data_IF_271219765157
#
_entry.id   IF_271219765157
#
_cell.length_a   1.000
_cell.length_b   1.000
_cell.length_c   1.000
_cell.angle_alpha   90.00
_cell.angle_beta   90.00
_cell.angle_gamma   90.00
#
_symmetry.space_group_name_H-M   'P 1'
#
loop_
_entity.id
_entity.type
_entity.pdbx_description
1 polymer ?
#
# COMPACT_ATOMS: atom_id res chain seq x y z
N UNK A 1 27.08 3.78 35.55
CA UNK A 1 27.87 2.21 35.07
C UNK A 1 28.05 2.27 33.95
N UNK A 2 29.34 1.50 33.54
CA UNK A 2 29.99 1.40 32.19
C UNK A 2 29.79 0.29 31.57
N UNK A 3 29.78 0.61 30.13
CA UNK A 3 29.71 -0.50 29.03
C UNK A 3 31.35 -0.79 27.90
N UNK A 4 31.44 -1.24 28.01
CA UNK A 4 32.78 -1.55 26.62
C UNK A 4 31.98 -1.67 25.70
N UNK A 5 31.96 -1.40 24.84
CA UNK A 5 30.97 -1.47 23.05
C UNK A 5 32.41 -1.11 22.16
N UNK A 6 32.04 -2.27 20.70
CA UNK A 6 32.41 -2.45 19.63
C UNK A 6 32.23 -1.01 18.57
N UNK A 7 33.49 -0.57 18.26
CA UNK A 7 33.10 0.57 17.36
C UNK A 7 32.53 -0.16 15.68
N UNK A 8 33.01 -1.01 15.31
CA UNK A 8 32.71 -1.57 14.09
C UNK A 8 31.20 -1.92 14.15
N UNK A 9 30.66 -2.58 14.90
CA UNK A 9 29.63 -3.58 14.69
C UNK A 9 28.49 -3.28 15.61
N UNK A 10 28.07 -1.60 15.41
CA UNK A 10 26.73 -1.05 16.00
C UNK A 10 26.52 -0.50 17.70
N UNK A 11 28.21 -0.47 17.95
CA UNK A 11 27.97 -0.34 19.51
C UNK A 11 27.63 -1.77 20.72
N UNK A 12 27.23 -3.21 20.37
CA UNK A 12 27.66 -3.95 20.64
C UNK A 12 28.10 -4.25 22.07
N UNK A 13 27.01 -4.17 23.01
CA UNK A 13 27.84 -4.17 24.58
C UNK A 13 28.60 -5.66 24.70
N UNK A 14 30.08 -5.51 24.85
CA UNK A 14 30.33 -6.77 25.13
C UNK A 14 30.89 -6.92 26.81
N UNK A 15 30.63 -6.28 28.06
CA UNK A 15 30.80 -5.81 29.08
C UNK A 15 30.11 -4.77 30.13
N UNK A 16 29.39 -5.29 30.77
CA UNK A 16 29.07 -3.74 31.59
C UNK A 16 29.76 -4.50 33.08
N UNK A 17 30.34 -3.15 34.07
CA UNK A 17 30.65 -3.03 35.39
C UNK A 17 31.13 -1.35 35.40
N UNK A 18 31.97 -1.63 36.34
CA UNK A 18 33.08 -0.58 37.02
C UNK A 18 33.42 -0.03 36.20
N UNK A 19 34.35 1.43 35.81
CA UNK A 19 35.39 2.01 34.73
C UNK A 19 36.46 1.03 35.23
N UNK A 20 37.26 0.67 36.40
CA UNK A 20 38.79 0.07 36.73
C UNK A 20 38.24 -1.42 36.50
N UNK A 21 37.13 -2.33 36.52
CA UNK A 21 37.14 -3.69 36.14
C UNK A 21 37.53 -3.98 35.00
N UNK A 22 36.50 -2.72 34.07
CA UNK A 22 35.90 -2.74 32.46
C UNK A 22 37.68 -2.60 31.95
N UNK A 23 38.59 -1.68 32.33
CA UNK A 23 39.97 -1.61 31.91
C UNK A 23 40.85 -2.75 32.01
N UNK A 24 40.61 -3.14 33.34
CA UNK A 24 41.46 -4.78 33.75
C UNK A 24 40.84 -5.36 32.32
N UNK A 25 39.71 -5.84 32.27
CA UNK A 25 39.28 -6.87 31.32
C UNK A 25 39.53 -6.22 29.63
N UNK A 26 39.55 -5.40 29.59
CA UNK A 26 39.86 -4.94 28.10
C UNK A 26 41.04 -5.21 28.02
N UNK A 27 42.17 -5.24 28.97
CA UNK A 27 43.83 -5.45 28.98
C UNK A 27 44.20 -6.83 28.72
N UNK A 28 43.14 -7.47 29.77
CA UNK A 28 43.63 -9.14 29.59
C UNK A 28 42.99 -9.89 28.03
N UNK A 29 41.75 -9.26 27.76
CA UNK A 29 41.44 -9.71 26.65
C UNK A 29 42.36 -9.33 25.20
N UNK A 30 43.00 -8.28 25.57
CA UNK A 30 44.03 -7.79 24.37
C UNK A 30 44.92 -8.68 24.78
N UNK A 31 45.45 -9.22 25.49
CA UNK A 31 46.84 -9.69 25.81
C UNK A 31 46.37 -11.27 25.39
N UNK A 32 45.61 -11.68 25.55
CA UNK A 32 45.00 -12.79 25.16
C UNK A 32 44.55 -13.39 23.46
N UNK A 33 44.49 -11.87 22.69
CA UNK A 33 44.36 -11.63 21.62
C UNK A 33 42.62 -12.27 21.35
N UNK A 34 41.52 -12.68 22.13
CA UNK A 34 40.56 -12.88 22.30
C UNK A 34 39.87 -11.63 21.49
N UNK A 35 40.06 -10.22 21.55
CA UNK A 35 39.05 -9.03 20.92
C UNK A 35 40.14 -8.64 19.87
N UNK A 36 39.70 -9.02 18.66
CA UNK A 36 40.31 -8.36 17.17
C UNK A 36 40.08 -7.06 16.85
N UNK A 37 38.97 -6.06 17.40
CA UNK A 37 38.45 -4.92 17.01
C UNK A 37 38.65 -3.80 18.18
N UNK A 38 38.38 -2.51 17.71
CA UNK A 38 38.96 -1.38 18.58
C UNK A 38 38.03 -1.16 19.36
N UNK A 39 37.82 -1.31 20.77
CA UNK A 39 36.46 -1.43 21.86
C UNK A 39 36.64 -0.15 22.52
N UNK A 40 35.61 0.40 22.90
CA UNK A 40 35.86 1.77 23.82
C UNK A 40 34.81 1.40 24.86
N UNK A 41 35.18 2.42 26.08
CA UNK A 41 34.63 2.14 27.48
C UNK A 41 33.88 3.40 27.13
N UNK A 42 32.48 3.35 27.69
CA UNK A 42 31.30 4.70 27.51
C UNK A 42 30.68 4.38 28.83
N UNK A 43 30.24 5.37 29.20
CA UNK A 43 29.47 5.59 30.78
C UNK A 43 28.39 4.80 29.83
N UNK A 44 27.22 3.99 30.76
CA UNK A 44 26.25 3.26 30.46
C UNK A 44 25.09 4.22 30.85
N UNK A 45 24.93 5.54 29.64
CA UNK A 45 23.92 6.27 29.66
C UNK A 45 22.97 5.40 29.24
N UNK A 46 22.19 4.32 30.39
CA UNK A 46 20.74 3.90 29.90
C UNK A 46 19.85 5.08 29.95
N UNK A 47 19.53 5.83 28.89
CA UNK A 47 18.16 6.29 28.85
C UNK A 47 17.03 5.27 28.66
N UNK A 48 16.59 5.58 29.88
CA UNK A 48 14.83 4.99 30.36
C UNK A 48 14.46 4.72 29.21
N UNK A 49 13.80 3.73 29.28
CA UNK A 49 13.00 3.15 27.80
C UNK A 49 12.08 4.00 27.99
N UNK A 50 11.73 4.81 26.84
CA UNK A 50 10.41 5.86 26.94
C UNK A 50 9.65 4.54 26.74
N UNK A 51 8.33 4.01 27.42
CA UNK A 51 7.62 3.38 27.06
C UNK A 51 6.88 3.51 26.24
N UNK A 52 6.58 5.20 25.90
CA UNK A 52 5.48 5.58 24.81
C UNK A 52 6.48 4.96 23.58
N UNK A 53 7.91 5.60 23.67
CA UNK A 53 8.73 5.14 22.10
C UNK A 53 8.39 3.72 21.91
N UNK A 54 8.35 2.83 23.11
CA UNK A 54 8.32 1.33 22.81
C UNK A 54 6.96 1.18 22.56
N UNK A 55 6.26 1.22 22.86
CA UNK A 55 4.79 1.42 22.33
C UNK A 55 4.34 1.76 21.23
N UNK A 56 5.36 3.43 20.44
CA UNK A 56 5.01 3.67 19.26
C UNK A 56 5.81 2.43 18.19
N UNK A 57 6.90 2.03 18.79
CA UNK A 57 7.78 0.82 17.96
C UNK A 57 7.07 -0.47 17.86
N UNK A 58 5.80 -0.61 18.61
CA UNK A 58 5.10 -1.92 18.44
C UNK A 58 3.59 -1.76 17.46
N UNK A 59 3.20 -0.61 17.12
CA UNK A 59 2.25 -0.40 16.25
C UNK A 59 2.87 -0.28 15.35
N UNK A 60 2.12 -1.29 14.25
CA UNK A 60 2.30 -1.49 12.91
C UNK A 60 2.60 -0.23 12.11
N UNK A 61 3.99 -0.37 11.25
CA UNK A 61 3.99 1.15 10.81
C UNK A 61 2.60 1.54 9.78
N UNK A 62 1.80 2.48 9.50
CA UNK A 62 1.13 2.69 9.09
C UNK A 62 0.96 2.83 7.51
N UNK A 63 2.67 2.55 6.96
CA UNK A 63 2.67 2.19 5.97
C UNK A 63 3.41 1.05 5.47
N UNK A 64 3.60 0.34 6.38
CA UNK A 64 3.38 -0.98 6.25
C UNK A 64 2.09 -1.62 6.11
N UNK A 65 1.17 -1.20 6.27
CA UNK A 65 0.08 -2.05 6.70
C UNK A 65 -0.75 -1.67 5.16
N UNK A 66 -0.08 -0.15 4.41
CA UNK A 66 -0.83 0.07 3.33
C UNK A 66 0.08 -0.70 1.95
N UNK A 67 1.42 -0.99 2.48
CA UNK A 67 1.95 -1.28 1.57
C UNK A 67 1.93 -3.48 1.27
N UNK A 68 1.32 -3.90 2.64
CA UNK A 68 0.46 -5.30 2.83
C UNK A 68 -0.78 -5.04 1.51
N UNK A 69 -1.54 -4.32 1.88
CA UNK A 69 -2.92 -3.65 1.23
C UNK A 69 -2.81 -3.97 -0.38
N UNK A 70 -2.02 -2.63 -0.75
CA UNK A 70 -1.81 -2.94 -2.23
C UNK A 70 -0.90 -4.15 -2.76
N UNK A 71 -0.21 -4.93 -2.32
CA UNK A 71 0.59 -5.85 -2.55
C UNK A 71 -0.62 -7.03 -2.87
N UNK A 72 -1.49 -7.28 -1.93
CA UNK A 72 -2.73 -7.91 -2.18
C UNK A 72 -3.96 -7.68 -3.61
N UNK A 73 -4.00 -6.41 -3.44
CA UNK A 73 -4.88 -5.84 -5.14
C UNK A 73 -3.82 -5.86 -6.13
N UNK A 74 -2.65 -5.55 -5.92
CA UNK A 74 -1.98 -5.89 -7.24
C UNK A 74 -1.96 -7.64 -7.40
N UNK A 75 -1.59 -8.25 -6.82
CA UNK A 75 -1.75 -9.98 -6.73
C UNK A 75 -3.33 -10.43 -7.65
N UNK A 76 -4.37 -9.44 -7.16
CA UNK A 76 -5.70 -10.24 -7.37
C UNK A 76 -6.12 -9.32 -8.90
N UNK A 77 -5.20 -7.84 -9.13
CA UNK A 77 -5.35 -7.03 -10.11
C UNK A 77 -4.48 -8.34 -11.61
N UNK A 78 -3.32 -8.70 -10.71
CA UNK A 78 -2.56 -9.77 -12.59
C UNK A 78 -3.43 -10.66 -12.10
N UNK A 79 -4.50 -11.14 -11.72
CA UNK A 79 -5.39 -12.67 -11.30
C UNK A 79 -6.80 -11.91 -12.30
N UNK A 80 -6.52 -11.06 -13.25
CA UNK A 80 -7.11 -10.48 -14.09
C UNK A 80 -8.50 -9.55 -13.50
N UNK A 81 -8.54 -9.53 -12.26
CA UNK A 81 -9.36 -8.51 -11.70
C UNK A 81 -9.53 -7.16 -11.71
N UNK A 82 -10.19 -6.05 -12.09
CA UNK A 82 -9.79 -5.03 -13.31
C UNK A 82 -10.21 -3.92 -12.53
N UNK A 83 -11.65 -4.30 -11.67
CA UNK A 83 -12.72 -3.52 -11.34
C UNK A 83 -12.58 -3.23 -9.97
N UNK A 84 -12.64 -2.03 -9.22
CA UNK A 84 -13.06 -1.92 -8.05
C UNK A 84 -13.70 -2.74 -7.38
N UNK A 85 -14.66 -3.45 -7.42
CA UNK A 85 -15.65 -4.28 -7.02
C UNK A 85 -15.47 -5.63 -7.04
N UNK A 86 -14.65 -5.86 -8.27
CA UNK A 86 -14.02 -7.43 -8.25
C UNK A 86 -12.42 -7.43 -7.21
N UNK A 87 -11.65 -6.65 -7.13
CA UNK A 87 -10.71 -6.13 -6.18
C UNK A 87 -11.60 -6.10 -4.85
N UNK A 88 -12.29 -5.37 -4.02
CA UNK A 88 -12.82 -5.79 -3.43
C UNK A 88 -13.44 -6.78 -2.94
N UNK A 89 -14.64 -7.45 -3.91
CA UNK A 89 -14.70 -9.10 -3.87
C UNK A 89 -13.71 -9.99 -3.27
N UNK A 90 -12.24 -10.38 -3.95
CA UNK A 90 -11.30 -10.57 -4.03
C UNK A 90 -10.23 -10.82 -2.62
N UNK A 91 -10.59 -9.29 -2.20
CA UNK A 91 -9.52 -9.08 -1.27
C UNK A 91 -10.07 -8.43 0.14
N UNK A 92 -11.67 -8.73 0.27
CA UNK A 92 -12.36 -8.49 1.51
C UNK A 92 -12.18 -6.85 1.87
N UNK A 93 -11.33 -6.17 1.87
CA UNK A 93 -11.02 -4.66 1.73
C UNK A 93 -12.43 -3.88 1.42
N UNK A 94 -12.82 -2.69 1.95
CA UNK A 94 -13.55 -2.21 2.13
C UNK A 94 -13.82 -1.09 0.40
N UNK A 95 -14.05 -1.26 -0.40
CA UNK A 95 -14.67 -0.10 -1.17
C UNK A 95 -13.97 0.50 -1.95
N UNK A 96 -13.83 2.01 0.13
CA UNK A 96 -13.46 3.28 -0.32
C UNK A 96 -11.84 3.34 -0.10
N UNK A 97 -11.02 1.82 0.77
CA UNK A 97 -10.22 1.86 0.78
C UNK A 97 -9.58 1.22 -0.33
N UNK A 98 -9.65 0.49 -0.91
CA UNK A 98 -9.62 -0.37 -2.28
C UNK A 98 -9.47 0.95 -3.49
N UNK A 99 -10.65 1.78 -3.60
CA UNK A 99 -10.66 2.74 -4.48
C UNK A 99 -9.49 3.62 -4.53
N UNK A 100 -9.36 4.14 -3.44
CA UNK A 100 -7.62 5.01 -2.76
C UNK A 100 -6.58 4.43 -2.89
N UNK A 101 -6.19 3.26 -2.54
CA UNK A 101 -5.46 2.89 -2.90
C UNK A 101 -5.11 2.41 -4.46
N UNK A 102 -6.10 1.58 -5.47
CA UNK A 102 -6.27 2.00 -6.93
C UNK A 102 -5.64 2.89 -7.55
N UNK A 103 -6.02 4.46 -7.12
CA UNK A 103 -5.68 5.98 -7.53
C UNK A 103 -4.22 6.23 -7.27
N UNK A 104 -4.15 6.21 -5.87
CA UNK A 104 -2.90 6.35 -5.49
C UNK A 104 -1.45 5.91 -5.80
N UNK A 105 -1.93 4.53 -6.26
CA UNK A 105 -0.86 4.00 -6.92
C UNK A 105 -1.10 3.65 -8.54
N UNK A 106 -2.09 4.58 -8.91
CA UNK A 106 -2.52 4.34 -10.54
C UNK A 106 -2.25 2.85 -11.11
N UNK A 107 -3.20 2.33 -10.56
CA UNK A 107 -3.38 0.84 -11.22
C UNK A 107 -4.45 0.73 -12.43
N UNK A 108 -3.95 0.02 -13.54
CA UNK A 108 -5.09 0.26 -14.58
C UNK A 108 -6.25 -0.59 -14.40
N UNK A 109 -7.04 0.21 -14.36
CA UNK A 109 -8.61 -0.75 -14.09
C UNK A 109 -9.31 -0.79 -15.77
N UNK A 110 -9.93 -1.59 -16.09
CA UNK A 110 -10.71 -2.27 -17.00
C UNK A 110 -11.71 -1.22 -16.88
N UNK A 111 -12.04 -0.22 -16.81
CA UNK A 111 -12.91 1.12 -16.89
C UNK A 111 -13.19 1.32 -18.38
N UNK A 112 -13.74 0.15 -18.91
CA UNK A 112 -14.32 0.58 -19.89
C UNK A 112 -15.75 0.76 -19.77
N UNK A 113 -15.89 2.54 -20.29
CA UNK A 113 -16.99 3.00 -19.69
C UNK A 113 -18.16 3.19 -20.51
N UNK A 114 -19.42 3.27 -20.37
CA UNK A 114 -20.39 3.35 -21.01
C UNK A 114 -21.00 4.49 -21.39
N UNK A 115 -20.80 5.20 -22.63
CA UNK A 115 -21.18 6.34 -23.50
C UNK A 115 -22.11 6.56 -24.00
N UNK A 116 -23.17 7.35 -23.70
CA UNK A 116 -24.58 7.85 -24.28
C UNK A 116 -24.10 8.89 -25.03
N UNK A 117 -24.23 9.28 -26.26
CA UNK A 117 -24.33 10.40 -26.78
C UNK A 117 -25.78 10.77 -28.02
N UNK A 118 -26.16 12.00 -26.96
CA UNK A 118 -27.44 12.19 -27.88
C UNK A 118 -27.34 12.34 -29.98
N UNK A 119 -28.25 11.52 -30.22
CA UNK A 119 -28.35 11.68 -31.72
C UNK A 119 -28.72 12.99 -32.41
N UNK A 120 -29.42 13.76 -31.66
CA UNK A 120 -29.69 15.37 -32.31
C UNK A 120 -28.55 16.19 -31.80
N UNK A 121 -27.59 15.89 -30.54
CA UNK A 121 -27.05 16.94 -29.77
C UNK A 121 -25.58 16.06 -29.24
N UNK A 122 -24.48 16.32 -30.71
CA UNK A 122 -23.47 15.04 -29.81
C UNK A 122 -22.73 15.52 -28.79
N UNK A 123 -22.78 17.18 -28.37
CA UNK A 123 -22.59 17.96 -27.31
C UNK A 123 -23.03 17.52 -25.91
N UNK A 124 -24.39 16.78 -25.90
CA UNK A 124 -24.49 15.80 -24.50
C UNK A 124 -24.77 14.74 -24.76
N UNK A 125 -23.60 14.63 -23.69
CA UNK A 125 -22.87 13.12 -23.55
C UNK A 125 -23.34 12.80 -21.84
N UNK A 126 -23.71 11.35 -22.10
CA UNK A 126 -23.97 10.66 -20.49
C UNK A 126 -22.90 9.51 -20.42
N UNK A 127 -22.61 9.59 -19.42
CA UNK A 127 -21.25 8.24 -19.41
C UNK A 127 -22.03 7.49 -17.74
N UNK A 128 -21.42 6.16 -17.97
CA UNK A 128 -21.38 5.33 -16.86
C UNK A 128 -20.12 4.07 -16.92
N UNK A 129 -20.02 4.10 -15.59
CA UNK A 129 -19.11 2.95 -15.12
C UNK A 129 -19.49 1.40 -15.39
N UNK A 130 -20.98 1.35 -15.55
CA UNK A 130 -21.75 0.01 -15.58
C UNK A 130 -23.22 0.46 -16.45
N UNK A 131 -23.23 -0.68 -17.40
CA UNK A 131 -24.35 -0.58 -17.86
C UNK A 131 -25.83 -0.06 -17.35
N UNK A 132 -25.75 -0.69 -15.80
CA UNK A 132 -26.88 -0.42 -15.13
C UNK A 132 -26.84 1.46 -14.42
N UNK A 133 -25.83 2.04 -14.06
CA UNK A 133 -25.55 3.20 -13.35
C UNK A 133 -25.87 3.77 -15.33
N UNK A 134 -25.62 3.67 -16.30
CA UNK A 134 -26.39 4.37 -17.62
C UNK A 134 -27.42 4.01 -17.82
N UNK A 135 -28.00 2.97 -17.65
CA UNK A 135 -29.41 2.70 -17.32
C UNK A 135 -30.22 3.86 -16.80
N UNK A 136 -29.97 3.86 -15.11
CA UNK A 136 -30.66 4.45 -14.55
C UNK A 136 -30.48 5.94 -14.76
N UNK A 137 -29.71 6.36 -15.55
CA UNK A 137 -29.17 7.94 -16.28
C UNK A 137 -30.20 8.25 -17.23
N UNK A 138 -30.23 7.10 -18.35
CA UNK A 138 -31.22 7.29 -19.07
C UNK A 138 -32.60 7.02 -18.68
N UNK A 139 -33.14 6.22 -17.67
CA UNK A 139 -34.14 5.79 -17.56
C UNK A 139 -34.65 4.43 -18.37
N UNK A 140 -33.51 3.61 -18.35
CA UNK A 140 -34.03 2.39 -19.39
C UNK A 140 -33.03 1.00 -18.85
N UNK A 141 -33.81 -0.16 -18.98
CA UNK A 141 -33.62 -1.22 -18.61
C UNK A 141 -32.06 -1.46 -18.93
N UNK A 142 -31.36 -2.11 -18.43
CA UNK A 142 -29.79 -2.66 -18.88
C UNK A 142 -29.83 -3.43 -20.20
N UNK A 143 -30.71 -4.37 -20.34
CA UNK A 143 -31.00 -5.19 -21.72
C UNK A 143 -31.04 -4.36 -22.49
N UNK A 144 -31.34 -3.29 -23.05
CA UNK A 144 -31.60 -2.46 -24.03
C UNK A 144 -30.41 -1.78 -24.24
N UNK A 145 -29.67 -1.25 -23.10
CA UNK A 145 -28.64 -0.90 -23.25
C UNK A 145 -27.18 -1.45 -23.86
N UNK A 146 -27.09 -3.07 -23.64
CA UNK A 146 -26.23 -4.01 -24.16
C UNK A 146 -26.64 -3.82 -25.79
N UNK A 147 -28.08 -4.35 -25.50
CA UNK A 147 -27.98 -4.65 -27.29
C UNK A 147 -27.73 -3.80 -28.35
N UNK A 148 -28.35 -2.53 -27.83
CA UNK A 148 -27.95 -0.98 -28.45
C UNK A 148 -26.79 -0.86 -28.79
N UNK A 149 -25.69 -1.15 -28.16
CA UNK A 149 -23.87 -1.01 -28.03
C UNK A 149 -23.74 -1.84 -29.23
N UNK A 150 -24.41 -3.19 -28.94
CA UNK A 150 -23.64 -3.98 -30.11
C UNK A 150 -24.19 -3.85 -31.58
N UNK A 151 -25.75 -3.74 -31.74
CA UNK A 151 -25.98 -2.90 -32.94
C UNK A 151 -26.03 -1.68 -33.20
N UNK A 152 -25.10 -0.55 -32.97
CA UNK A 152 -25.62 0.55 -33.10
C UNK A 152 -27.11 0.98 -32.92
N UNK A 153 -27.13 0.63 -32.31
CA UNK A 153 -29.15 1.15 -31.67
C UNK A 153 -29.02 2.29 -31.28
N UNK A 154 -30.22 2.48 -30.70
CA UNK A 154 -30.49 4.16 -30.25
C UNK A 154 -31.01 3.85 -28.66
N UNK A 155 -31.01 4.30 -27.51
CA UNK A 155 -31.60 4.26 -26.94
C UNK A 155 -32.29 5.85 -26.44
N UNK A 156 -33.23 5.67 -25.80
CA UNK A 156 -34.02 7.03 -25.20
C UNK A 156 -33.31 8.11 -25.74
N UNK A 157 -33.05 8.03 -27.50
CA UNK A 157 -32.34 9.44 -28.35
C UNK A 157 -31.01 9.00 -27.89
N UNK A 158 -29.87 8.22 -27.58
CA UNK A 158 -29.11 8.47 -27.20
C UNK A 158 -28.29 7.10 -27.41
N UNK A 159 -27.01 7.21 -29.08
CA UNK A 159 -26.03 6.33 -29.49
C UNK A 159 -25.47 5.78 -27.99
N UNK A 160 -25.56 4.32 -27.95
CA UNK A 160 -24.60 3.47 -26.77
C UNK A 160 -23.32 3.34 -27.27
N UNK A 161 -22.40 2.95 -26.70
CA UNK A 161 -20.77 2.89 -27.14
C UNK A 161 -19.98 2.39 -25.87
N UNK A 162 -19.21 1.49 -26.16
CA UNK A 162 -18.70 1.13 -25.03
C UNK A 162 -16.84 1.31 -25.22
N UNK A 163 -16.71 2.59 -24.22
CA UNK A 163 -15.39 3.17 -25.34
C UNK A 163 -13.98 2.20 -23.92
N UNK A 164 -13.05 1.92 -24.92
CA UNK A 164 -12.38 1.29 -24.71
C UNK A 164 -11.16 3.02 -24.28
N UNK A 165 -10.45 2.40 -22.92
CA UNK A 165 -9.65 3.58 -22.63
C UNK A 165 -8.35 3.31 -22.95
N UNK A 166 -7.83 4.35 -24.39
CA UNK A 166 -6.69 4.31 -24.69
C UNK A 166 -5.62 4.72 -23.83
#
# INVERSE_FOLDING_TARGET
MYAVKTIDQRHKVLATGSEPELHRLVLAKYQHGEWQFPVVIEPEQAQPWDDKEYLASMRPDPETEEHEQIKEIRHAHRAGKHTIRALTDETGYITKRVSYLVHKYSLPLRNEYWRAEKYDNPNEIITGQTVELLGDKLGAPARSIRQASYSNGIVCGYYISRVPKV
#
